data_IF_974072165844
#
_entry.id   IF_974072165844
#
_cell.length_a   1.000
_cell.length_b   1.000
_cell.length_c   1.000
_cell.angle_alpha   90.00
_cell.angle_beta   90.00
_cell.angle_gamma   90.00
#
_symmetry.space_group_name_H-M   'P 1'
#
loop_
_entity.id
_entity.type
_entity.pdbx_description
1 polymer ?
#
# COMPACT_ATOMS: atom_id res chain seq x y z
N UNK A 1 38.28 -0.71 -41.47
CA UNK A 1 37.82 -0.33 -39.73
C UNK A 1 36.38 -1.18 -39.42
N UNK A 2 36.40 -2.16 -38.36
CA UNK A 2 34.98 -2.42 -38.21
C UNK A 2 34.11 -1.58 -36.99
N UNK A 3 32.90 -1.21 -37.68
CA UNK A 3 32.28 -1.10 -36.86
C UNK A 3 32.12 -1.33 -35.43
N UNK A 4 31.95 -0.61 -34.15
CA UNK A 4 32.21 -1.07 -32.66
C UNK A 4 30.39 -1.10 -32.48
N UNK A 5 29.85 -2.08 -32.71
CA UNK A 5 28.22 -2.54 -32.06
C UNK A 5 28.35 -2.32 -30.52
N UNK A 6 27.85 -1.05 -30.36
CA UNK A 6 27.17 -0.79 -29.02
C UNK A 6 26.35 -1.18 -28.10
N UNK A 7 25.93 -2.50 -28.60
CA UNK A 7 24.61 -2.88 -27.88
C UNK A 7 25.44 -3.66 -26.51
N UNK A 8 26.13 -3.06 -25.88
CA UNK A 8 25.99 -3.53 -24.60
C UNK A 8 26.07 -2.80 -23.15
N UNK A 9 24.65 -2.90 -23.25
CA UNK A 9 24.24 -2.00 -21.76
C UNK A 9 22.96 -1.69 -21.84
N UNK A 10 21.41 -2.14 -22.63
CA UNK A 10 20.38 -2.10 -22.73
C UNK A 10 19.74 -3.03 -21.60
N UNK A 11 20.22 -3.02 -19.95
CA UNK A 11 19.28 -3.68 -19.20
C UNK A 11 18.03 -2.47 -19.05
N UNK A 12 17.55 -1.76 -20.02
CA UNK A 12 16.19 -1.03 -20.26
C UNK A 12 15.06 -2.18 -20.43
N UNK A 13 15.84 -2.92 -21.45
CA UNK A 13 15.00 -3.71 -21.98
C UNK A 13 14.04 -4.86 -21.74
N UNK A 14 14.97 -5.33 -20.27
CA UNK A 14 14.04 -6.36 -20.12
C UNK A 14 14.05 -6.55 -18.54
N UNK A 15 13.52 -5.21 -17.85
CA UNK A 15 12.73 -5.28 -16.56
C UNK A 15 11.29 -6.39 -17.51
N UNK A 16 11.02 -7.38 -17.33
CA UNK A 16 9.85 -7.62 -17.38
C UNK A 16 8.62 -7.18 -16.83
N UNK A 17 7.28 -7.16 -18.31
CA UNK A 17 6.51 -6.31 -18.00
C UNK A 17 5.48 -7.09 -16.74
N UNK A 18 5.63 -6.05 -16.04
CA UNK A 18 4.30 -6.48 -14.61
C UNK A 18 3.30 -6.40 -15.11
N UNK A 19 2.46 -7.03 -15.46
CA UNK A 19 1.11 -6.67 -16.27
C UNK A 19 -0.06 -6.12 -15.32
N UNK A 20 -0.23 -6.53 -13.89
CA UNK A 20 -0.64 -6.00 -12.98
C UNK A 20 -0.17 -4.82 -12.30
N UNK A 21 1.03 -4.46 -12.00
CA UNK A 21 1.62 -3.29 -12.00
C UNK A 21 1.19 -1.98 -13.06
N UNK A 22 1.16 -2.60 -14.17
CA UNK A 22 0.77 -1.88 -15.34
C UNK A 22 -0.86 -1.57 -15.54
N UNK A 23 -1.91 -2.60 -15.01
CA UNK A 23 -3.30 -2.49 -14.52
C UNK A 23 -3.22 -1.28 -13.41
N UNK A 24 -2.56 -1.36 -12.52
CA UNK A 24 -2.81 -0.45 -11.22
C UNK A 24 -2.38 1.06 -11.74
N UNK A 25 -0.97 1.17 -12.73
CA UNK A 25 -0.91 2.46 -13.25
C UNK A 25 -2.07 2.83 -14.24
N UNK A 26 -3.14 1.75 -15.05
CA UNK A 26 -3.58 2.32 -15.41
C UNK A 26 -5.34 2.87 -15.17
N UNK A 27 -5.24 2.07 -13.96
CA UNK A 27 -6.50 2.00 -13.09
C UNK A 27 -6.68 3.76 -12.27
N UNK A 28 -5.22 4.21 -11.95
CA UNK A 28 -4.74 5.00 -11.33
C UNK A 28 -4.95 6.36 -12.57
N UNK A 29 -4.73 6.57 -13.72
CA UNK A 29 -4.73 7.00 -14.87
C UNK A 29 -6.72 7.90 -14.81
N UNK A 30 -7.19 6.42 -14.24
CA UNK A 30 -9.12 6.98 -14.93
C UNK A 30 -9.57 7.39 -13.28
N UNK A 31 -8.92 7.42 -12.64
CA UNK A 31 -9.51 8.32 -11.26
C UNK A 31 -9.44 9.53 -11.31
N UNK A 32 -10.52 10.71 -11.39
CA UNK A 32 -10.17 11.63 -11.15
C UNK A 32 -10.20 12.63 -9.69
N UNK A 33 -9.04 12.13 -9.81
CA UNK A 33 -8.05 12.64 -8.14
C UNK A 33 -7.34 13.78 -8.69
N UNK A 34 -6.39 14.42 -7.86
CA UNK A 34 -5.21 15.19 -7.94
C UNK A 34 -4.27 14.19 -7.50
N UNK A 35 -3.00 15.19 -8.42
CA UNK A 35 -1.84 14.30 -7.81
C UNK A 35 -1.64 12.79 -8.36
N UNK A 36 -2.32 12.52 -9.41
CA UNK A 36 -2.16 10.51 -9.43
C UNK A 36 -0.73 10.88 -10.79
N UNK A 37 -0.53 11.90 -11.33
CA UNK A 37 0.64 12.05 -12.04
C UNK A 37 2.14 11.68 -10.71
N UNK A 38 1.89 12.13 -10.04
CA UNK A 38 3.07 11.90 -8.91
C UNK A 38 2.65 10.78 -8.00
N UNK A 39 1.67 10.16 -7.98
CA UNK A 39 1.39 8.85 -7.37
C UNK A 39 2.09 7.47 -8.37
N UNK A 40 1.85 7.85 -9.91
CA UNK A 40 2.70 6.87 -10.30
C UNK A 40 4.58 7.35 -10.77
N UNK A 41 4.60 8.36 -10.56
CA UNK A 41 6.09 9.00 -10.07
C UNK A 41 6.37 8.13 -9.48
N UNK A 42 5.88 8.35 -8.15
CA UNK A 42 6.49 7.06 -6.78
C UNK A 42 6.62 5.86 -6.55
N UNK A 43 5.45 5.10 -7.77
CA UNK A 43 5.45 3.78 -7.82
C UNK A 43 6.37 3.47 -8.65
N UNK A 44 7.12 4.14 -9.74
CA UNK A 44 7.84 3.90 -10.95
C UNK A 44 9.29 4.29 -9.74
N UNK A 45 9.36 5.05 -9.27
CA UNK A 45 10.66 5.41 -8.28
C UNK A 45 11.43 3.86 -8.11
N UNK A 46 10.04 3.05 -7.50
CA UNK A 46 10.42 1.38 -6.81
C UNK A 46 11.42 0.55 -7.59
N UNK A 47 12.28 -0.05 -6.99
CA UNK A 47 13.42 -1.39 -7.64
C UNK A 47 12.02 -1.87 -8.45
N UNK A 48 11.98 -3.02 -9.21
CA UNK A 48 11.28 -3.62 -9.88
C UNK A 48 10.46 -5.27 -8.83
N UNK A 49 11.87 -5.78 -7.76
CA UNK A 49 11.28 -6.51 -6.94
C UNK A 49 10.80 -5.49 -5.77
N UNK A 50 10.48 -4.52 -5.55
CA UNK A 50 9.79 -3.28 -4.54
C UNK A 50 8.52 -2.88 -5.19
N UNK A 51 8.31 -3.18 -6.65
CA UNK A 51 7.16 -2.73 -7.35
C UNK A 51 6.15 -3.96 -7.34
N UNK A 52 6.87 -5.19 -6.97
CA UNK A 52 6.05 -6.59 -7.40
C UNK A 52 5.41 -6.95 -5.55
N UNK A 53 5.80 -6.76 -4.69
CA UNK A 53 5.49 -6.93 -3.32
C UNK A 53 3.88 -5.85 -3.08
N UNK A 54 3.58 -5.19 -3.60
CA UNK A 54 2.68 -4.24 -3.30
C UNK A 54 1.32 -4.58 -3.94
N UNK A 55 1.61 -4.97 -5.20
CA UNK A 55 0.42 -5.38 -6.58
C UNK A 55 0.03 -6.82 -6.12
N UNK A 56 0.76 -7.89 -5.80
CA UNK A 56 0.65 -9.03 -5.03
C UNK A 56 -0.42 -8.87 -3.81
N UNK A 57 0.00 -7.94 -2.99
CA UNK A 57 -0.78 -8.08 -1.51
C UNK A 57 -1.46 -6.93 -1.89
N UNK A 58 -2.26 -6.56 -2.80
CA UNK A 58 -3.68 -5.69 -2.91
C UNK A 58 -4.52 -6.45 -3.70
N UNK A 59 -4.11 -7.45 -4.66
CA UNK A 59 -4.69 -8.94 -5.19
C UNK A 59 -5.26 -9.61 -4.02
N UNK A 60 -3.95 -10.14 -3.18
CA UNK A 60 -4.39 -11.37 -2.08
C UNK A 60 -5.83 -10.58 -1.13
N UNK A 61 -5.27 -9.14 -1.23
CA UNK A 61 -6.51 -8.85 0.57
C UNK A 61 -7.46 -8.50 -0.43
N UNK A 62 -7.75 -8.08 -1.68
CA UNK A 62 -9.06 -8.13 -1.79
C UNK A 62 -9.52 -9.02 -2.06
N UNK A 63 -8.91 -10.22 -2.58
CA UNK A 63 -9.24 -11.96 -2.86
C UNK A 63 -10.01 -12.38 -1.31
N UNK A 64 -9.00 -12.18 -0.27
CA UNK A 64 -9.38 -12.73 0.50
C UNK A 64 -10.72 -11.91 1.41
N UNK A 65 -10.67 -10.52 0.90
CA UNK A 65 -12.17 -9.50 1.49
C UNK A 65 -13.45 -10.77 0.60
N UNK A 66 -13.23 -10.90 -0.76
CA UNK A 66 -14.01 -11.34 -1.29
C UNK A 66 -14.39 -12.88 -0.74
N UNK A 67 -13.50 -13.73 -0.53
CA UNK A 67 -13.69 -14.95 0.21
C UNK A 67 -14.18 -15.36 1.48
N UNK A 68 -14.12 -14.34 2.15
CA UNK A 68 -14.57 -14.55 3.71
C UNK A 68 -15.29 -13.47 4.11
N UNK A 69 -15.93 -12.42 3.13
CA UNK A 69 -16.16 -11.48 3.38
C UNK A 69 -16.31 -10.14 4.63
N UNK A 70 -15.34 -10.29 4.87
CA UNK A 70 -14.57 -9.52 6.08
C UNK A 70 -13.56 -8.21 5.20
N UNK A 71 -13.27 -7.28 6.38
CA UNK A 71 -12.51 -6.13 5.61
C UNK A 71 -11.11 -6.67 5.99
N UNK A 72 -10.40 -6.35 5.16
CA UNK A 72 -8.81 -6.98 5.15
C UNK A 72 -8.44 -5.21 4.76
N UNK A 73 -6.87 -5.49 5.35
CA UNK A 73 -6.19 -4.47 4.93
C UNK A 73 -4.90 -4.71 5.41
N UNK A 74 -3.97 -3.99 4.57
CA UNK A 74 -2.04 -4.07 4.62
C UNK A 74 -1.53 -2.55 4.57
N UNK A 75 -0.57 -2.33 5.41
CA UNK A 75 0.30 -1.49 5.29
C UNK A 75 1.93 -1.48 5.26
N UNK A 76 2.33 -0.85 4.11
CA UNK A 76 3.64 -1.06 3.78
C UNK A 76 4.33 0.23 4.93
N UNK A 77 5.46 0.14 5.89
CA UNK A 77 5.75 1.12 6.15
C UNK A 77 6.88 1.94 5.31
N UNK A 78 7.23 3.07 5.09
CA UNK A 78 8.50 3.46 4.44
C UNK A 78 9.71 2.61 4.88
N UNK A 79 10.69 2.62 3.99
CA UNK A 79 12.24 2.35 4.00
C UNK A 79 13.29 3.80 4.45
N UNK A 80 13.81 3.09 5.69
CA UNK A 80 14.64 4.49 6.28
C UNK A 80 15.87 4.72 5.01
N UNK A 81 16.05 3.74 3.92
CA UNK A 81 17.44 3.82 3.16
C UNK A 81 16.47 4.41 1.77
N UNK A 82 15.23 5.22 2.08
CA UNK A 82 14.92 5.75 0.54
C UNK A 82 14.84 7.27 0.90
N UNK A 83 14.65 8.13 0.16
CA UNK A 83 14.28 9.46 0.14
C UNK A 83 13.64 9.61 -1.06
N UNK A 84 11.95 10.53 -0.90
CA UNK A 84 11.37 10.34 -0.20
C UNK A 84 11.04 9.27 0.80
N UNK A 85 10.86 8.86 1.76
CA UNK A 85 10.18 7.94 2.61
C UNK A 85 9.23 7.40 2.33
N UNK A 86 8.49 6.92 1.50
CA UNK A 86 6.66 6.23 1.27
C UNK A 86 6.63 4.92 1.44
N UNK A 87 5.46 5.78 2.38
CA UNK A 87 4.56 4.32 3.13
C UNK A 87 3.50 4.31 2.07
N UNK A 88 2.89 3.01 2.10
CA UNK A 88 1.68 2.78 1.62
C UNK A 88 0.30 1.74 2.42
N UNK A 89 -0.51 2.27 2.19
CA UNK A 89 -2.06 1.40 2.72
C UNK A 89 -2.33 0.78 1.61
N UNK A 90 -2.91 -0.23 2.02
CA UNK A 90 -4.24 -0.27 1.41
C UNK A 90 -5.24 -1.03 2.19
N UNK A 91 -6.58 -0.65 1.67
CA UNK A 91 -7.82 -1.69 2.20
C UNK A 91 -8.88 -1.69 1.17
N UNK A 92 -9.89 -2.94 1.89
CA UNK A 92 -10.27 -3.56 0.67
C UNK A 92 -11.74 -4.22 1.83
N UNK A 93 -12.64 -3.22 1.39
CA UNK A 93 -14.00 -2.98 1.92
C UNK A 93 -15.06 -4.76 1.48
N UNK A 94 -15.69 -5.27 2.70
CA UNK A 94 -17.35 -6.42 1.93
C UNK A 94 -17.97 -5.42 2.22
N UNK A 95 -18.54 -3.87 1.79
CA UNK A 95 -19.17 -2.90 1.14
C UNK A 95 -19.01 -2.27 -0.24
N UNK A 96 -19.91 -1.88 -0.78
CA UNK A 96 -19.99 -0.85 -1.53
C UNK A 96 -20.17 0.33 -1.52
N UNK A 97 -19.90 0.86 -0.72
CA UNK A 97 -19.86 2.22 0.17
C UNK A 97 -18.81 3.13 0.25
N UNK A 98 -18.72 4.05 -0.76
CA UNK A 98 -17.62 4.70 -1.82
C UNK A 98 -17.14 5.53 -0.32
N UNK A 99 -18.09 6.22 0.47
CA UNK A 99 -17.84 7.32 1.25
C UNK A 99 -17.20 6.63 2.19
N UNK A 100 -18.30 5.29 3.16
CA UNK A 100 -16.93 4.43 3.51
C UNK A 100 -15.84 4.14 3.32
N UNK A 101 -15.19 3.80 2.10
CA UNK A 101 -13.72 3.34 1.56
C UNK A 101 -13.21 4.81 1.85
N UNK A 102 -13.40 5.87 1.28
CA UNK A 102 -12.71 7.12 1.13
C UNK A 102 -12.26 7.29 2.84
N UNK A 103 -13.13 7.13 3.70
CA UNK A 103 -13.24 8.02 4.96
C UNK A 103 -12.73 6.65 5.71
N UNK A 104 -11.99 5.55 5.66
CA UNK A 104 -11.53 4.64 6.20
C UNK A 104 -10.06 4.43 5.93
N UNK A 105 -9.76 4.66 4.43
CA UNK A 105 -8.64 5.12 3.86
C UNK A 105 -7.70 6.35 4.20
N UNK A 106 -8.80 7.71 4.13
CA UNK A 106 -8.15 8.68 4.52
C UNK A 106 -7.49 8.28 6.40
N UNK A 107 -8.38 7.82 7.29
CA UNK A 107 -8.25 7.87 8.77
C UNK A 107 -6.83 6.56 8.46
N UNK A 108 -6.85 5.77 8.15
CA UNK A 108 -5.99 4.98 7.91
C UNK A 108 -4.62 5.21 7.35
N UNK A 109 -4.60 5.98 6.26
CA UNK A 109 -3.32 6.59 5.60
C UNK A 109 -2.34 7.41 6.64
N UNK A 110 -3.49 8.44 7.53
CA UNK A 110 -2.86 9.81 8.20
C UNK A 110 -2.44 9.24 9.51
N UNK A 111 -2.97 8.02 10.15
CA UNK A 111 -2.19 7.37 11.65
C UNK A 111 -1.39 6.20 11.35
N UNK A 112 -0.98 6.07 9.86
CA UNK A 112 0.03 5.15 9.44
C UNK A 112 1.13 6.35 9.08
N UNK A 113 1.07 7.39 8.55
CA UNK A 113 1.83 8.27 8.04
C UNK A 113 2.60 8.36 9.31
N UNK A 114 1.49 9.09 10.42
CA UNK A 114 1.68 10.45 11.47
C UNK A 114 2.96 8.94 12.45
N UNK A 115 2.52 7.77 12.40
CA UNK A 115 3.24 6.52 13.34
C UNK A 115 4.66 6.59 12.86
N UNK A 116 4.56 6.45 11.39
CA UNK A 116 6.02 6.28 11.05
C UNK A 116 6.86 7.33 10.61
N UNK A 117 6.43 8.31 10.87
CA UNK A 117 6.70 9.45 10.21
C UNK A 117 7.30 9.95 9.02
N UNK A 118 6.77 9.33 8.22
CA UNK A 118 6.91 9.18 6.56
C UNK A 118 6.84 10.15 6.03
N UNK A 119 7.17 10.63 4.93
CA UNK A 119 7.55 11.42 4.04
C UNK A 119 5.96 12.04 2.77
N UNK A 120 5.88 10.69 2.35
CA UNK A 120 4.83 10.42 1.45
C UNK A 120 3.98 9.35 2.25
N UNK A 121 2.86 9.18 1.98
CA UNK A 121 1.96 8.42 1.92
C UNK A 121 0.97 7.96 0.89
N UNK A 122 1.01 6.71 0.35
CA UNK A 122 0.08 6.65 -0.55
C UNK A 122 -0.75 5.15 -0.11
N UNK A 123 -3.02 5.70 -0.20
CA UNK A 123 -3.45 4.96 0.21
C UNK A 123 -4.36 4.47 -1.33
N UNK A 124 -4.79 3.07 -1.24
CA UNK A 124 -5.77 2.35 -2.43
C UNK A 124 -6.67 1.81 -1.59
N UNK A 125 -7.52 1.51 -2.01
CA UNK A 125 -9.01 1.13 -1.49
C UNK A 125 -10.05 0.37 -2.50
N UNK A 126 -10.51 -0.79 -2.37
CA UNK A 126 -11.20 -1.25 -3.03
C UNK A 126 -12.87 -1.72 -2.51
N UNK A 127 -13.62 -1.44 -3.06
CA UNK A 127 -15.50 -2.09 -2.88
C UNK A 127 -15.32 -3.48 -2.93
N UNK A 128 -16.40 -4.46 -2.71
CA UNK A 128 -16.71 -5.87 -2.89
C UNK A 128 -17.13 -5.77 -4.59
N UNK A 129 -17.87 -4.81 -5.12
CA UNK A 129 -18.59 -5.03 -6.12
C UNK A 129 -17.69 -5.18 -7.62
N UNK A 130 -16.72 -4.26 -7.17
CA UNK A 130 -15.54 -3.66 -8.42
C UNK A 130 -14.82 -4.68 -8.96
N UNK A 131 -14.97 -4.99 -10.18
CA UNK A 131 -13.82 -5.87 -10.76
C UNK A 131 -12.48 -5.36 -10.78
N UNK A 132 -12.10 -3.88 -10.34
CA UNK A 132 -11.01 -3.08 -10.22
C UNK A 132 -10.40 -3.66 -9.36
N UNK A 133 -9.02 -3.12 -9.23
CA UNK A 133 -7.88 -3.64 -8.22
C UNK A 133 -7.89 -2.23 -7.04
N UNK A 134 -8.42 -1.52 -7.72
CA UNK A 134 -8.92 0.23 -6.90
C UNK A 134 -10.26 0.78 -7.13
N UNK A 135 -10.60 1.64 -6.43
CA UNK A 135 -11.82 2.34 -6.36
C UNK A 135 -11.67 3.43 -6.15
N UNK A 136 -10.49 3.93 -5.01
CA UNK A 136 -10.04 4.55 -3.93
C UNK A 136 -8.96 5.40 -4.10
N UNK A 137 -7.92 6.38 -4.35
CA UNK A 137 -6.61 6.44 -3.74
C UNK A 137 -7.12 7.71 -2.91
N UNK A 138 -5.75 7.65 -2.24
CA UNK A 138 -5.42 8.75 -1.12
C UNK A 138 -4.06 9.07 -1.24
N UNK A 139 -3.23 10.56 -1.32
CA UNK A 139 -2.19 10.77 -1.32
C UNK A 139 -1.80 11.85 -0.29
N UNK A 140 -0.93 11.62 0.76
CA UNK A 140 -0.32 12.73 1.60
C UNK A 140 1.31 13.05 1.16
N UNK A 141 1.53 13.89 1.24
CA UNK A 141 2.91 14.66 0.70
C UNK A 141 3.14 15.69 1.80
N UNK A 142 2.33 16.05 2.92
CA UNK A 142 2.57 17.09 3.65
C UNK A 142 3.74 16.79 4.54
N UNK A 143 4.52 17.58 5.34
CA UNK A 143 5.83 17.42 5.94
C UNK A 143 5.40 16.89 7.23
N UNK A 144 5.96 16.10 7.86
CA UNK A 144 5.71 15.72 9.64
C UNK A 144 5.63 16.43 10.12
N UNK A 145 4.68 16.72 10.71
CA UNK A 145 4.51 17.36 12.04
C UNK A 145 3.85 16.90 13.60
N UNK A 146 4.32 17.23 14.50
CA UNK A 146 3.99 16.63 16.17
C UNK A 146 2.21 17.35 16.18
N UNK A 147 1.36 16.15 16.26
CA UNK A 147 0.12 16.32 16.47
C UNK A 147 -0.47 15.61 17.35
N UNK A 148 -0.93 15.92 18.84
CA UNK A 148 -1.64 15.25 19.81
C UNK A 148 -2.42 14.44 19.63
N UNK A 149 -3.36 15.07 18.56
CA UNK A 149 -4.66 14.29 18.22
C UNK A 149 -4.45 12.89 17.82
N UNK A 150 -3.40 13.17 16.75
CA UNK A 150 -2.95 11.89 15.56
C UNK A 150 -1.97 11.16 16.56
N UNK A 151 -1.15 11.49 17.63
CA UNK A 151 -0.58 10.55 18.63
C UNK A 151 -1.38 9.78 19.39
N UNK A 152 -2.58 10.21 19.70
CA UNK A 152 -3.53 9.74 20.75
C UNK A 152 -3.93 8.80 19.55
N UNK A 153 -4.66 9.24 18.71
CA UNK A 153 -5.47 8.52 17.79
C UNK A 153 -4.32 7.20 17.35
N UNK A 154 -3.18 7.11 16.64
CA UNK A 154 -2.77 6.17 16.41
C UNK A 154 -2.20 5.13 17.45
N UNK A 155 -1.68 5.55 18.43
CA UNK A 155 -2.31 4.51 19.80
C UNK A 155 -3.27 3.72 19.97
N UNK A 156 -4.54 4.53 19.66
CA UNK A 156 -5.64 3.79 19.95
C UNK A 156 -5.60 2.77 18.94
N UNK A 157 -5.97 3.19 17.54
CA UNK A 157 -6.20 2.31 16.53
C UNK A 157 -4.95 1.25 16.20
N UNK A 158 -3.63 1.38 16.66
CA UNK A 158 -2.39 0.65 16.24
C UNK A 158 -1.87 -0.29 17.64
N UNK A 159 -2.21 0.72 18.60
CA UNK A 159 -1.76 -0.41 19.89
C UNK A 159 -2.69 -1.80 20.18
N UNK A 160 -3.64 -2.34 19.73
CA UNK A 160 -4.06 -3.45 20.14
C UNK A 160 -2.74 -4.65 20.64
N UNK A 161 -2.83 -4.67 21.82
CA UNK A 161 -2.27 -5.99 22.11
C UNK A 161 -1.76 -7.03 21.80
N UNK A 162 -0.76 -7.85 21.10
CA UNK A 162 -0.84 -9.22 20.59
C UNK A 162 -0.89 -9.78 22.15
N UNK A 163 -2.20 -10.57 22.30
CA UNK A 163 -2.49 -10.98 23.41
C UNK A 163 -1.98 -12.64 22.93
N UNK A 164 -0.51 -13.11 23.31
CA UNK A 164 0.49 -14.20 23.04
C UNK A 164 -0.36 -14.97 24.62
N UNK A 165 -1.33 -15.67 24.27
CA UNK A 165 -1.60 -16.78 24.87
C UNK A 165 -0.69 -17.90 24.64
N UNK A 166 0.56 -18.02 25.43
CA UNK A 166 1.36 -19.03 25.56
C UNK A 166 0.60 -20.31 26.45
N UNK A 167 -0.10 -20.67 25.73
CA UNK A 167 -0.91 -22.19 25.73
C UNK A 167 0.89 -23.40 26.64
N UNK A 168 1.22 -22.87 27.74
CA UNK A 168 1.70 -23.96 28.81
C UNK A 168 1.08 -24.45 29.53
N UNK A 169 0.28 -25.38 29.25
CA UNK A 169 -0.22 -26.47 30.30
C UNK A 169 -0.51 -27.74 29.00
N UNK A 170 0.42 -28.82 28.69
CA UNK A 170 0.64 -30.14 28.57
C UNK A 170 1.77 -31.17 28.76
N UNK A 171 2.21 -31.02 30.19
CA UNK A 171 3.58 -31.98 30.50
C UNK A 171 2.78 -32.18 32.09
N UNK A 172 2.11 -33.01 32.22
CA UNK A 172 2.19 -33.83 33.49
C UNK A 172 1.19 -34.92 33.31
N UNK A 173 0.77 -35.73 32.89
CA UNK A 173 0.47 -37.16 33.24
C UNK A 173 1.09 -38.12 31.96
N UNK A 174 2.02 -39.26 33.10
CA UNK A 174 2.18 -40.43 32.64
C UNK A 174 4.28 -40.30 33.67
#
# INVERSE_FOLDING_TARGET
MPAINIDEGDTIKNRGKNENFDKLCNQLKTLNEPKITDIIFHLLDWSGEARKNPVDFIIQTKQKTLQDGKFHNFSMPPDDSYSPRVGVTYISLNSDDSEELKKRLLTLCQVRKYKSKGDVWIGFGSLKGSDEMIDAVVFSNHKWECDQELEQLSKVMLGGKRTRETNKNREKDW
#
